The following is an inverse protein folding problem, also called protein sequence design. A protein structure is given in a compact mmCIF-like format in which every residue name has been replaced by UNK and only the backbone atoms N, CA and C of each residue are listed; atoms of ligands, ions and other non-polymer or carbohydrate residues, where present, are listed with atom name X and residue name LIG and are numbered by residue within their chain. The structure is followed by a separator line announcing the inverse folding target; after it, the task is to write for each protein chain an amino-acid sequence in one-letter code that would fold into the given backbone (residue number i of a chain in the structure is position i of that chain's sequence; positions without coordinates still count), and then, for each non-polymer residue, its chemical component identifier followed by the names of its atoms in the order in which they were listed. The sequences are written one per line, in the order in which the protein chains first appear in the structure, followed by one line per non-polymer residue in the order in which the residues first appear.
data_IF_025035669050
#
_entry.id   IF_025035669050
#
_cell.length_a   1.000
_cell.length_b   1.000
_cell.length_c   1.000
_cell.angle_alpha   90.00
_cell.angle_beta   90.00
_cell.angle_gamma   90.00
#
_symmetry.space_group_name_H-M   'P 1'
#
loop_
_entity.id
_entity.type
_entity.pdbx_description
1 polymer ?
#
# COMPACT_ATOMS: atom_id res chain seq x y z
N UNK A 1 -25.18 2.00 -6.19
CA UNK A 1 -25.59 0.61 -6.23
C UNK A 1 -24.47 -0.51 -5.74
N UNK A 2 -24.26 0.23 -3.98
CA UNK A 2 -23.73 -0.88 -3.18
C UNK A 2 -24.49 -1.35 -2.22
N UNK A 3 -25.37 -2.61 -2.40
CA UNK A 3 -25.71 -2.88 -1.53
C UNK A 3 -25.40 -3.95 -0.73
N UNK A 4 -25.07 -3.86 0.55
CA UNK A 4 -24.76 -5.23 1.31
C UNK A 4 -25.95 -6.24 1.72
N UNK A 5 -24.64 -7.75 1.05
CA UNK A 5 -25.12 -8.61 1.30
C UNK A 5 -23.97 -9.25 2.81
N UNK A 6 -24.41 -9.44 3.63
CA UNK A 6 -24.01 -10.13 4.78
C UNK A 6 -24.41 -11.73 5.09
N UNK A 7 -23.57 -12.83 5.02
CA UNK A 7 -23.15 -13.85 4.96
C UNK A 7 -23.48 -14.62 3.70
N UNK A 8 -22.17 -14.57 3.21
CA UNK A 8 -21.78 -15.89 2.08
C UNK A 8 -20.09 -15.93 2.69
N UNK A 9 -20.22 -17.72 3.08
CA UNK A 9 -18.81 -18.15 3.28
C UNK A 9 -17.78 -17.60 1.88
N UNK A 10 -16.97 -16.51 2.82
CA UNK A 10 -16.27 -15.47 2.03
C UNK A 10 -15.40 -16.17 1.17
N UNK A 11 -15.87 -16.74 0.21
CA UNK A 11 -14.85 -17.06 -0.92
C UNK A 11 -13.66 -15.97 -1.41
N UNK A 12 -12.21 -16.51 -0.47
CA UNK A 12 -11.40 -15.76 -0.99
C UNK A 12 -10.94 -15.96 -2.37
N UNK A 13 -10.62 -14.60 -2.83
CA UNK A 13 -10.13 -14.36 -4.32
C UNK A 13 -9.09 -15.56 -4.58
N UNK A 14 -9.23 -16.35 -5.29
CA UNK A 14 -7.66 -17.09 -5.48
C UNK A 14 -7.12 -16.15 -6.55
N UNK A 15 -5.53 -16.02 -5.78
CA UNK A 15 -4.66 -14.88 -6.50
C UNK A 15 -3.41 -16.01 -6.66
N UNK A 16 -2.66 -15.29 -7.83
CA UNK A 16 -1.03 -15.90 -8.31
C UNK A 16 -0.40 -14.83 -7.94
N UNK A 17 0.99 -14.80 -7.78
CA UNK A 17 1.65 -14.04 -7.63
C UNK A 17 2.49 -14.29 -8.87
N UNK A 18 2.88 -13.25 -9.59
CA UNK A 18 4.11 -12.91 -10.73
C UNK A 18 5.46 -12.39 -10.20
N UNK A 19 6.27 -12.73 -10.39
CA UNK A 19 7.91 -11.63 -9.81
C UNK A 19 8.96 -12.37 -10.86
N UNK A 20 9.88 -10.93 -11.68
CA UNK A 20 10.77 -11.13 -12.39
C UNK A 20 11.68 -10.63 -11.66
N UNK A 21 12.98 -11.86 -12.10
CA UNK A 21 14.51 -11.65 -11.26
C UNK A 21 15.37 -10.53 -12.23
N UNK A 22 15.82 -9.36 -11.85
CA UNK A 22 16.54 -8.93 -13.05
C UNK A 22 17.93 -8.99 -12.74
N UNK A 23 18.57 -9.61 -11.80
CA UNK A 23 20.07 -9.27 -11.86
C UNK A 23 20.06 -11.22 -9.98
N UNK A 24 21.60 -11.32 -9.80
CA UNK A 24 21.54 -12.50 -9.18
C UNK A 24 21.30 -11.64 -7.44
N UNK A 25 20.89 -10.64 -6.97
CA UNK A 25 20.87 -9.96 -5.79
C UNK A 25 19.16 -10.14 -5.86
N UNK A 26 18.58 -9.71 -6.90
CA UNK A 26 16.91 -10.08 -6.65
C UNK A 26 17.14 -12.09 -6.92
N UNK A 27 17.72 -12.65 -7.09
CA UNK A 27 17.74 -13.99 -6.82
C UNK A 27 17.33 -14.67 -5.42
N UNK A 28 18.78 -14.27 -4.58
CA UNK A 28 18.44 -14.12 -3.35
C UNK A 28 17.43 -13.94 -2.52
N UNK A 29 16.87 -12.91 -2.85
CA UNK A 29 15.53 -11.60 -1.88
C UNK A 29 14.48 -12.35 -2.70
N UNK A 30 14.13 -12.92 -3.70
CA UNK A 30 12.96 -12.91 -4.45
C UNK A 30 12.00 -13.82 -3.50
N UNK A 31 12.12 -14.66 -3.30
CA UNK A 31 11.55 -15.46 -2.17
C UNK A 31 10.63 -14.78 -1.09
N UNK A 32 11.97 -13.89 -0.44
CA UNK A 32 11.15 -12.93 0.42
C UNK A 32 10.17 -12.03 -0.36
N UNK A 33 10.45 -11.18 -0.79
CA UNK A 33 9.48 -10.01 -1.56
C UNK A 33 8.21 -10.86 -2.34
N UNK A 34 8.10 -12.37 -2.31
CA UNK A 34 7.26 -13.14 -3.07
C UNK A 34 6.31 -13.47 -1.90
N UNK A 35 7.06 -13.75 -0.43
CA UNK A 35 6.15 -14.13 1.22
C UNK A 35 6.22 -12.47 1.35
N UNK A 36 6.33 -11.64 1.48
CA UNK A 36 5.79 -10.48 1.34
C UNK A 36 4.27 -10.22 0.57
N UNK A 37 4.72 -10.31 -0.78
CA UNK A 37 3.30 -10.33 -1.46
C UNK A 37 2.25 -11.22 -1.23
N UNK A 38 2.68 -12.39 -0.99
CA UNK A 38 1.95 -13.25 -0.40
C UNK A 38 0.99 -12.41 1.06
N UNK A 39 1.93 -11.76 1.70
CA UNK A 39 1.08 -11.64 3.28
C UNK A 39 0.33 -10.56 2.94
N UNK A 40 0.76 -9.38 1.75
CA UNK A 40 0.01 -8.13 1.60
C UNK A 40 -1.68 -9.05 1.29
N UNK A 41 -1.63 -10.40 -0.24
CA UNK A 41 -2.53 -10.28 -0.54
C UNK A 41 -3.29 -11.20 0.72
N UNK A 42 -2.73 -12.04 1.38
CA UNK A 42 -3.43 -12.73 2.69
C UNK A 42 -4.30 -11.61 3.43
N UNK A 43 -3.30 -10.64 3.95
CA UNK A 43 -3.81 -9.06 4.42
C UNK A 43 -5.33 -8.78 4.08
N UNK A 44 -5.15 -8.76 2.45
CA UNK A 44 -6.09 -7.94 1.44
C UNK A 44 -7.57 -9.01 1.44
N UNK A 45 -7.46 -10.15 1.85
CA UNK A 45 -8.93 -10.99 2.07
C UNK A 45 -8.72 -12.12 0.69
N UNK A 46 -7.14 -12.06 0.39
CA UNK A 46 -7.12 -13.51 -0.81
C UNK A 46 -6.33 -14.56 -1.06
N UNK A 47 -6.32 -15.47 -1.44
CA UNK A 47 -5.63 -16.78 -1.31
C UNK A 47 -4.59 -17.08 -2.31
N UNK A 48 -3.35 -16.88 -2.14
CA UNK A 48 -1.92 -17.53 -2.63
C UNK A 48 -2.17 -18.38 -3.02
N UNK A 49 -2.57 -19.30 -4.30
CA UNK A 49 -2.45 -20.88 -4.60
C UNK A 49 -0.77 -20.67 -5.05
N UNK A 50 -0.49 -20.21 -6.14
CA UNK A 50 1.14 -19.99 -6.66
C UNK A 50 1.76 -19.00 -6.63
N UNK A 51 3.15 -19.20 -7.14
CA UNK A 51 4.27 -18.30 -7.41
C UNK A 51 4.80 -18.35 -8.48
N UNK A 52 4.69 -17.43 -9.66
CA UNK A 52 5.34 -17.81 -10.69
C UNK A 52 6.49 -16.80 -10.83
N UNK A 53 7.97 -17.51 -10.89
CA UNK A 53 9.07 -16.74 -11.21
C UNK A 53 9.47 -16.85 -12.69
N UNK A 54 10.07 -15.39 -13.53
CA UNK A 54 11.10 -15.91 -14.66
C UNK A 54 12.16 -14.94 -14.31
N UNK A 55 13.01 -15.55 -15.07
CA UNK A 55 14.82 -14.61 -14.69
C UNK A 55 14.79 -14.22 -16.30
N UNK A 56 14.96 -12.47 -16.36
CA UNK A 56 14.66 -11.74 -17.41
C UNK A 56 15.85 -10.53 -17.08
N UNK A 57 16.85 -10.22 -17.77
CA UNK A 57 17.60 -8.99 -17.68
C UNK A 57 16.82 -7.79 -17.47
N UNK A 58 15.66 -7.64 -18.19
CA UNK A 58 14.76 -6.81 -18.23
C UNK A 58 13.35 -7.12 -18.78
N UNK A 59 12.22 -6.63 -17.94
CA UNK A 59 11.00 -7.03 -17.79
C UNK A 59 10.57 -6.55 -19.51
N UNK A 60 9.65 -7.95 -20.11
CA UNK A 60 8.52 -7.59 -21.40
C UNK A 60 7.97 -5.95 -21.43
N UNK A 61 8.70 -5.29 -22.43
CA UNK A 61 7.60 -4.03 -21.90
C UNK A 61 6.09 -3.98 -22.96
N UNK A 62 5.55 -4.88 -23.22
CA UNK A 62 4.20 -5.82 -23.38
C UNK A 62 3.35 -6.31 -22.42
N UNK A 63 4.56 -7.41 -21.94
CA UNK A 63 3.46 -8.43 -20.95
C UNK A 63 4.04 -8.64 -19.01
N UNK A 64 5.44 -7.68 -18.95
CA UNK A 64 6.61 -7.88 -18.00
C UNK A 64 6.50 -9.27 -18.34
N UNK A 65 6.09 -10.36 -18.29
CA UNK A 65 6.94 -11.60 -18.35
C UNK A 65 6.73 -11.85 -19.65
N UNK A 66 7.84 -13.26 -20.29
CA UNK A 66 8.22 -13.45 -21.35
C UNK A 66 6.66 -14.53 -22.19
N UNK A 67 7.13 -14.26 -23.57
CA UNK A 67 5.44 -15.32 -23.97
C UNK A 67 5.35 -16.68 -23.73
N UNK A 68 6.19 -17.46 -23.44
CA UNK A 68 6.29 -18.32 -23.20
C UNK A 68 5.77 -18.51 -21.71
N UNK A 69 5.79 -17.81 -20.72
CA UNK A 69 5.81 -17.81 -19.46
C UNK A 69 4.50 -17.55 -19.01
N UNK A 70 4.00 -16.17 -19.96
CA UNK A 70 2.93 -15.94 -20.11
C UNK A 70 1.45 -16.65 -20.44
N UNK A 71 1.93 -17.88 -21.09
CA UNK A 71 1.34 -19.22 -21.57
C UNK A 71 1.27 -20.26 -20.56
N UNK A 72 2.10 -20.48 -20.16
CA UNK A 72 2.47 -21.58 -18.33
C UNK A 72 1.75 -20.59 -17.77
N UNK A 73 1.46 -19.58 -17.55
CA UNK A 73 0.26 -19.15 -16.35
C UNK A 73 -1.06 -18.92 -17.05
N UNK A 74 -1.48 -18.92 -18.07
CA UNK A 74 -2.45 -18.51 -18.91
C UNK A 74 -3.21 -20.10 -18.61
N UNK A 75 -2.36 -21.26 -18.90
CA UNK A 75 -2.67 -22.68 -18.30
C UNK A 75 -3.09 -22.91 -17.24
N UNK A 76 -2.40 -22.30 -16.46
CA UNK A 76 -2.77 -22.62 -14.87
C UNK A 76 -4.03 -21.91 -14.64
N UNK A 77 -3.93 -20.31 -15.00
CA UNK A 77 -5.04 -19.80 -14.73
C UNK A 77 -6.52 -20.73 -15.08
N UNK A 78 -6.57 -20.63 -16.04
CA UNK A 78 -7.60 -21.49 -16.74
C UNK A 78 -7.88 -23.13 -15.81
N UNK A 79 -6.88 -23.75 -15.30
CA UNK A 79 -7.03 -25.15 -14.57
C UNK A 79 -7.97 -24.81 -13.41
N UNK A 80 -6.97 -23.93 -12.86
CA UNK A 80 -7.37 -23.67 -11.36
C UNK A 80 -8.64 -22.81 -10.62
N UNK A 81 -9.05 -21.70 -11.81
CA UNK A 81 -10.18 -21.01 -11.95
C UNK A 81 -9.48 -19.65 -11.00
N UNK A 82 -8.68 -18.87 -11.37
CA UNK A 82 -7.86 -18.10 -10.66
C UNK A 82 -8.43 -16.53 -11.11
N UNK A 83 -8.90 -15.89 -9.80
CA UNK A 83 -9.86 -14.66 -10.34
C UNK A 83 -8.91 -13.64 -10.39
N UNK A 84 -7.30 -13.83 -9.71
CA UNK A 84 -6.57 -12.62 -9.73
C UNK A 84 -4.82 -12.70 -9.91
N UNK A 85 -4.67 -12.40 -10.63
CA UNK A 85 -2.49 -11.87 -11.00
C UNK A 85 -2.36 -10.92 -10.33
N UNK A 86 -1.56 -11.11 -9.29
CA UNK A 86 -0.68 -10.30 -8.66
C UNK A 86 0.86 -10.08 -8.91
N UNK A 87 1.53 -8.40 -9.36
CA UNK A 87 2.59 -8.55 -9.80
C UNK A 87 3.57 -7.81 -9.17
N UNK A 88 4.75 -8.44 -8.40
CA UNK A 88 5.41 -7.72 -7.32
C UNK A 88 6.14 -5.73 -7.89
N UNK A 89 5.85 -5.65 -9.17
CA UNK A 89 6.08 -4.39 -9.86
C UNK A 89 4.95 -4.04 -10.26
N UNK A 90 5.16 -2.56 -10.02
CA UNK A 90 3.89 -1.33 -10.59
C UNK A 90 4.15 -1.71 -12.56
N UNK A 91 2.79 -1.86 -12.67
CA UNK A 91 2.63 -2.16 -14.54
C UNK A 91 2.16 -1.07 -15.14
N UNK A 92 2.94 -0.73 -16.06
CA UNK A 92 2.17 0.41 -17.23
C UNK A 92 0.75 -0.03 -17.61
N UNK A 93 -0.23 0.91 -17.79
CA UNK A 93 -1.42 0.71 -18.44
C UNK A 93 -1.41 -0.09 -20.19
N UNK A 94 -0.46 -0.01 -20.27
CA UNK A 94 -0.46 -0.80 -21.97
C UNK A 94 0.37 -2.80 -21.20
N UNK A 95 0.44 -2.38 -20.06
CA UNK A 95 0.98 -3.99 -19.80
C UNK A 95 0.11 -4.61 -18.83
N UNK A 96 -1.12 -3.97 -18.07
CA UNK A 96 -1.98 -4.61 -17.76
C UNK A 96 -3.23 -5.04 -18.65
N UNK A 97 -3.08 -4.24 -19.49
CA UNK A 97 -4.24 -4.22 -20.83
C UNK A 97 -3.55 -5.74 -21.52
N UNK A 98 -2.68 -5.55 -21.68
CA UNK A 98 -2.13 -6.71 -22.84
C UNK A 98 -1.98 -8.40 -21.89
N UNK A 99 -1.67 -8.12 -21.02
CA UNK A 99 -1.81 -9.43 -19.60
C UNK A 99 -3.07 -9.59 -19.35
N UNK A 100 -4.45 -8.62 -19.19
CA UNK A 100 -5.72 -9.35 -19.15
C UNK A 100 -6.18 -9.87 -20.65
N UNK A 101 -5.87 -9.17 -21.49
CA UNK A 101 -6.34 -9.76 -22.87
C UNK A 101 -5.90 -11.12 -22.83
N UNK A 102 -4.78 -11.64 -22.03
CA UNK A 102 -3.96 -12.68 -22.67
C UNK A 102 -4.88 -13.86 -20.90
N UNK A 103 -4.54 -13.52 -20.08
CA UNK A 103 -5.13 -14.39 -18.94
C UNK A 103 -6.86 -13.96 -18.69
N UNK A 104 -7.66 -13.24 -19.08
CA UNK A 104 -8.69 -13.32 -18.68
C UNK A 104 -8.87 -13.32 -17.33
N UNK A 105 -8.50 -12.29 -16.42
CA UNK A 105 -8.70 -12.32 -14.97
C UNK A 105 -8.34 -11.08 -14.60
N UNK A 106 -8.31 -10.74 -13.28
CA UNK A 106 -7.95 -9.43 -12.66
C UNK A 106 -6.54 -9.14 -12.06
N UNK A 107 -5.79 -8.37 -13.13
CA UNK A 107 -4.75 -7.71 -12.66
C UNK A 107 -4.28 -6.77 -12.25
N UNK A 108 -3.73 -7.12 -11.03
CA UNK A 108 -3.12 -6.42 -9.74
C UNK A 108 -1.81 -6.19 -9.54
N UNK A 109 -0.64 -5.25 -9.44
CA UNK A 109 0.18 -4.66 -9.02
C UNK A 109 0.50 -4.51 -7.67
N UNK A 110 1.62 -4.29 -7.09
CA UNK A 110 2.00 -4.89 -5.81
C UNK A 110 1.47 -2.88 -4.96
N UNK A 111 1.43 -1.95 -6.13
CA UNK A 111 0.42 -0.61 -5.26
C UNK A 111 -0.66 -0.77 -5.38
N UNK A 112 -1.13 -1.21 -6.15
CA UNK A 112 -3.06 -1.61 -5.94
C UNK A 112 -3.43 -2.67 -4.96
N UNK A 113 -2.61 -3.64 -4.45
CA UNK A 113 -2.69 -4.56 -3.28
C UNK A 113 -2.96 -3.70 -2.02
N UNK A 114 -1.33 -3.16 -1.95
CA UNK A 114 -0.98 -2.02 -0.72
C UNK A 114 -2.69 -0.94 -0.53
N UNK A 115 -2.67 -0.35 -1.60
CA UNK A 115 -3.86 0.52 -1.69
C UNK A 115 -5.85 0.17 -0.92
N UNK A 116 -5.68 -1.32 -1.17
CA UNK A 116 -6.69 -1.70 -1.01
C UNK A 116 -6.88 -2.27 0.32
N UNK A 117 -5.14 -2.42 0.51
CA UNK A 117 -5.36 -2.54 2.43
C UNK A 117 -5.62 -1.63 2.99
N UNK A 118 -5.13 -0.22 2.57
CA UNK A 118 -5.31 0.85 3.05
C UNK A 118 -6.87 1.43 3.21
N UNK A 119 -7.63 1.03 1.81
CA UNK A 119 -9.00 1.69 2.01
C UNK A 119 -9.73 0.67 3.27
N UNK A 120 -9.12 -0.45 3.10
CA UNK A 120 -10.15 -1.82 4.30
C UNK A 120 -9.90 -1.14 5.49
N UNK A 121 -8.43 -0.24 6.21
CA UNK A 121 -8.16 0.18 7.44
C UNK A 121 -7.85 1.03 7.47
N UNK A 122 -8.61 2.33 6.86
CA UNK A 122 -8.76 3.48 7.31
C UNK A 122 -9.81 4.10 7.61
N UNK A 123 -9.95 4.02 8.96
CA UNK A 123 -11.32 4.66 10.02
C UNK A 123 -11.94 5.79 9.99
N UNK A 124 -10.32 6.95 9.77
CA UNK A 124 -10.76 8.21 10.39
C UNK A 124 -11.29 8.97 8.72
N UNK A 125 -11.84 10.15 8.78
CA UNK A 125 -12.82 10.83 7.96
C UNK A 125 -11.18 11.11 7.11
N UNK A 126 -10.04 11.71 7.81
CA UNK A 126 -8.93 11.83 6.87
C UNK A 126 -8.29 11.05 6.45
N UNK A 127 -8.14 9.85 7.01
CA UNK A 127 -7.34 8.82 6.14
C UNK A 127 -8.30 8.07 5.22
N UNK A 128 -9.64 8.03 5.64
CA UNK A 128 -10.43 7.27 4.11
C UNK A 128 -10.08 8.38 3.01
N UNK A 129 -10.44 9.54 3.07
CA UNK A 129 -10.25 10.58 1.99
C UNK A 129 -9.13 10.48 1.93
N UNK A 130 -7.57 10.45 1.83
CA UNK A 130 -6.07 10.28 1.58
C UNK A 130 -6.06 8.89 0.41
N UNK A 131 -6.84 7.98 1.46
CA UNK A 131 -6.30 6.93 -0.03
C UNK A 131 -7.39 6.68 -0.54
N UNK A 132 -8.61 7.24 -0.66
CA UNK A 132 -9.33 7.66 -1.90
C UNK A 132 -8.90 8.27 -2.76
N UNK A 133 -8.30 9.54 -2.36
CA UNK A 133 -7.40 10.35 -3.51
C UNK A 133 -6.07 9.15 -3.84
N UNK A 134 -5.13 8.60 -3.36
CA UNK A 134 -4.52 7.91 -3.71
C UNK A 134 -4.55 6.53 -4.65
N UNK A 135 -5.52 6.42 -4.55
CA UNK A 135 -6.31 5.13 -5.56
C UNK A 135 -7.09 6.03 -6.73
N UNK A 136 -7.48 7.39 -6.24
CA UNK A 136 -8.39 8.05 -8.18
C UNK A 136 -6.58 8.67 -8.61
N UNK A 137 -6.00 8.55 -7.80
CA UNK A 137 -4.81 9.10 -8.22
C UNK A 137 -3.65 7.79 -9.22
N UNK A 138 -3.86 6.81 -8.61
CA UNK A 138 -3.17 5.34 -9.35
C UNK A 138 -4.06 5.00 -10.33
N UNK A 139 -5.44 4.95 -10.71
CA UNK A 139 -6.39 4.83 -11.43
C UNK A 139 -6.33 5.82 -12.42
N UNK A 140 -6.14 7.07 -12.85
CA UNK A 140 -6.14 8.25 -13.47
C UNK A 140 -5.30 7.93 -14.83
N UNK A 141 -4.04 7.62 -15.25
CA UNK A 141 -3.32 6.97 -16.10
C UNK A 141 -3.66 5.73 -16.41
N UNK A 142 -4.46 4.92 -15.71
CA UNK A 142 -4.76 3.19 -16.26
C UNK A 142 -6.35 3.48 -16.94
N UNK A 143 -7.18 4.69 -16.64
CA UNK A 143 -8.26 4.11 -17.19
C UNK A 143 -8.58 4.16 -18.29
N UNK A 144 -7.66 4.93 -19.20
CA UNK A 144 -8.09 4.82 -21.09
C UNK A 144 -7.86 3.09 -21.51
N UNK A 145 -7.39 2.51 -21.03
CA UNK A 145 -7.28 0.94 -21.70
C UNK A 145 -8.11 -0.02 -21.02
N UNK A 146 -8.84 0.56 -19.74
CA UNK A 146 -10.43 -0.41 -19.60
C UNK A 146 -11.96 -0.18 -20.25
N UNK A 147 -11.90 0.50 -20.94
CA UNK A 147 -13.12 1.20 -21.90
C UNK A 147 -12.84 0.18 -23.22
N UNK A 148 -11.61 -0.16 -23.33
CA UNK A 148 -11.54 -0.86 -24.61
C UNK A 148 -12.55 -2.01 -25.07
N UNK A 149 -12.83 -2.38 -24.10
CA UNK A 149 -13.75 -3.70 -23.61
C UNK A 149 -15.54 -3.47 -23.65
N UNK A 150 -15.34 -2.22 -23.04
CA UNK A 150 -17.06 -1.52 -23.24
C UNK A 150 -17.88 -1.35 -24.54
N UNK A 151 -16.68 -0.15 -25.34
CA UNK A 151 -16.98 0.35 -26.76
C UNK A 151 -17.60 -1.08 -27.79
N UNK A 152 -16.65 -2.53 -27.80
CA UNK A 152 -16.72 -3.30 -28.89
C UNK A 152 -18.80 -3.94 -28.66
N UNK A 153 -19.04 -3.50 -27.53
CA UNK A 153 -19.92 -4.49 -27.30
C UNK A 153 -21.35 -3.39 -27.92
N UNK A 154 -21.34 -2.34 -28.15
CA UNK A 154 -22.19 -1.06 -28.64
C UNK A 154 -21.74 -0.88 -30.30
N UNK A 155 -21.60 -2.01 -31.11
CA UNK A 155 -21.46 -1.46 -32.44
C UNK A 155 -22.99 -1.06 -33.01
N UNK A 156 -23.25 -0.03 -33.27
CA UNK A 156 -23.81 0.39 -33.44
C UNK A 156 -24.12 2.38 -34.27
N UNK A 157 -24.03 2.58 -35.28
CA UNK A 157 -24.35 3.55 -36.18
C UNK A 157 -25.06 4.89 -35.33
N UNK A 158 -24.53 5.85 -35.55
CA UNK A 158 -25.62 7.48 -35.23
C UNK A 158 -25.59 8.07 -34.54
N UNK A 159 -24.44 8.14 -33.53
CA UNK A 159 -25.09 9.43 -32.44
C UNK A 159 -23.68 10.31 -32.78
N UNK A 160 -24.01 11.12 -33.55
CA UNK A 160 -23.20 12.69 -33.96
C UNK A 160 -24.42 13.69 -32.58
N UNK A 161 -23.71 13.85 -31.51
CA UNK A 161 -24.07 14.69 -30.61
C UNK A 161 -22.50 14.77 -29.45
N UNK A 162 -22.51 15.38 -28.28
CA UNK A 162 -21.82 16.62 -28.11
C UNK A 162 -20.36 16.33 -28.33
N UNK A 163 -19.10 16.71 -29.10
CA UNK A 163 -18.13 15.85 -29.30
C UNK A 163 -17.02 15.47 -28.14
N UNK A 164 -17.37 15.62 -26.82
CA UNK A 164 -16.65 15.11 -25.89
C UNK A 164 -16.44 13.40 -25.97
N UNK A 165 -15.69 12.75 -25.98
CA UNK A 165 -15.35 11.11 -25.98
C UNK A 165 -16.20 11.07 -24.21
N UNK A 166 -16.31 9.99 -23.99
CA UNK A 166 -17.09 9.16 -23.00
C UNK A 166 -15.73 8.73 -21.97
N UNK A 167 -15.06 8.65 -22.51
CA UNK A 167 -13.25 8.42 -22.05
C UNK A 167 -13.02 10.00 -21.57
N UNK A 168 -13.03 11.31 -21.87
CA UNK A 168 -12.58 12.52 -22.02
C UNK A 168 -13.72 12.44 -20.22
N UNK A 169 -15.38 12.55 -20.73
CA UNK A 169 -16.37 12.84 -19.45
C UNK A 169 -15.65 12.00 -17.95
N UNK A 170 -15.16 10.56 -18.71
CA UNK A 170 -14.91 9.89 -16.94
C UNK A 170 -13.65 10.36 -16.57
N UNK A 171 -12.52 10.97 -17.53
CA UNK A 171 -11.47 11.65 -17.03
C UNK A 171 -11.35 12.67 -16.26
N UNK A 172 -12.61 13.48 -16.74
CA UNK A 172 -12.85 14.74 -16.20
C UNK A 172 -13.34 14.95 -15.05
N UNK A 173 -14.52 13.51 -14.66
CA UNK A 173 -15.05 13.26 -13.42
C UNK A 173 -14.11 12.92 -12.00
N UNK A 174 -13.38 11.89 -13.22
CA UNK A 174 -11.84 11.28 -12.00
C UNK A 174 -11.10 12.73 -11.57
N UNK A 175 -10.64 13.63 -12.43
CA UNK A 175 -9.71 15.20 -12.18
C UNK A 175 -10.74 15.90 -11.27
N UNK A 176 -12.02 16.09 -11.39
CA UNK A 176 -12.83 16.75 -10.29
C UNK A 176 -12.75 16.10 -9.10
N UNK A 177 -13.23 14.85 -9.15
CA UNK A 177 -13.27 14.03 -7.78
C UNK A 177 -11.72 14.17 -7.11
N UNK A 178 -10.68 14.12 -7.46
CA UNK A 178 -9.04 14.40 -7.24
C UNK A 178 -9.03 15.98 -7.07
N UNK A 179 -9.49 17.04 -6.96
CA UNK A 179 -9.57 18.42 -6.93
C UNK A 179 -10.31 18.76 -5.43
N UNK A 180 -11.75 18.15 -5.48
CA UNK A 180 -12.25 17.73 -4.38
C UNK A 180 -11.78 16.98 -3.51
N UNK A 181 -10.89 16.08 -3.43
CA UNK A 181 -10.46 15.36 -2.22
C UNK A 181 -9.27 16.26 -1.46
N UNK A 182 -8.27 16.71 -2.89
CA UNK A 182 -7.39 17.53 -2.08
C UNK A 182 -7.68 18.64 -1.53
N UNK A 183 -8.90 19.56 -2.30
CA UNK A 183 -9.34 20.58 -1.38
C UNK A 183 -9.70 20.22 0.42
N UNK A 184 -10.80 19.54 -0.22
CA UNK A 184 -10.95 18.67 1.55
C UNK A 184 -10.06 18.01 2.42
N UNK A 185 -8.70 17.77 1.60
CA UNK A 185 -7.72 17.26 2.71
C UNK A 185 -7.18 18.85 3.06
N UNK A 186 -6.84 19.71 2.04
CA UNK A 186 -6.51 20.86 3.06
C UNK A 186 -7.27 21.91 4.10
N UNK A 187 -8.49 21.50 4.15
CA UNK A 187 -9.32 21.73 5.03
C UNK A 187 -8.95 20.78 6.69
N UNK A 188 -9.13 19.75 6.34
CA UNK A 188 -8.52 18.85 7.81
C UNK A 188 -7.62 19.31 7.80
N UNK A 189 -6.73 19.43 7.02
CA UNK A 189 -4.73 19.54 7.58
C UNK A 189 -4.92 20.45 8.54
N UNK A 190 -5.85 21.81 8.06
CA UNK A 190 -5.77 23.51 8.72
C UNK A 190 -6.47 22.94 10.22
N UNK A 191 -7.58 22.15 10.03
CA UNK A 191 -8.06 21.43 11.86
C UNK A 191 -7.29 20.75 12.44
N UNK A 192 -6.10 20.34 12.08
CA UNK A 192 -5.06 19.11 12.36
C UNK A 192 -4.03 20.04 13.01
N UNK A 193 -3.55 21.04 12.52
CA UNK A 193 -2.86 22.24 13.13
C UNK A 193 -2.89 22.70 14.22
N UNK A 194 -4.51 23.15 14.57
CA UNK A 194 -5.14 23.72 15.51
C UNK A 194 -4.64 22.77 16.52
N UNK A 195 -5.33 21.27 16.33
CA UNK A 195 -4.99 20.72 17.53
C UNK A 195 -3.44 20.71 17.75
N UNK A 196 -2.35 20.24 16.59
CA UNK A 196 -1.41 20.46 17.13
C UNK A 196 -0.59 21.32 18.25
N UNK A 197 -1.13 22.34 17.30
CA UNK A 197 -0.41 23.85 18.34
C UNK A 197 -0.38 24.22 20.06
N UNK A 198 -1.70 22.97 20.29
CA UNK A 198 -2.81 22.89 22.14
C UNK A 198 -1.12 21.95 22.63
N UNK A 199 -0.31 21.31 22.68
CA UNK A 199 0.47 20.21 22.26
C UNK A 199 2.37 20.51 22.31
N UNK A 200 2.39 21.75 22.55
CA UNK A 200 3.62 22.30 22.31
C UNK A 200 4.54 22.17 23.57
N UNK A 201 4.13 21.83 24.65
CA UNK A 201 4.77 21.92 25.90
C UNK A 201 5.30 20.10 26.12
N UNK A 202 5.07 19.48 25.45
CA UNK A 202 5.26 18.05 26.02
C UNK A 202 6.96 17.50 24.80
N UNK A 203 7.46 16.53 25.41
CA UNK A 203 8.34 15.52 24.57
C UNK A 203 7.48 14.88 23.98
N UNK A 204 7.83 14.63 22.42
CA UNK A 204 7.27 14.07 21.57
C UNK A 204 8.16 12.69 20.98
N UNK A 205 7.97 11.10 21.24
CA UNK A 205 8.40 10.17 20.89
C UNK A 205 7.61 9.74 19.90
N UNK A 206 8.29 9.02 18.87
CA UNK A 206 7.57 8.24 17.48
C UNK A 206 7.98 6.97 17.31
N UNK A 207 7.52 5.70 17.58
CA UNK A 207 8.16 4.48 16.83
C UNK A 207 7.52 4.67 15.28
N UNK A 208 9.07 4.31 14.82
CA UNK A 208 9.07 4.16 13.22
C UNK A 208 9.69 2.48 13.63
N UNK A 209 9.33 1.63 11.99
CA UNK A 209 10.14 0.78 11.75
C UNK A 209 8.92 -0.02 10.58
N UNK A 210 9.29 -0.84 10.20
CA UNK A 210 8.82 -1.81 9.25
C UNK A 210 7.40 -2.64 9.08
N UNK A 211 6.77 -2.85 8.82
CA UNK A 211 4.96 -3.73 9.16
C UNK A 211 5.84 -4.79 9.47
N UNK A 212 4.73 -4.79 10.52
CA UNK A 212 4.66 -6.11 11.19
C UNK A 212 6.02 -6.15 12.34
N UNK A 213 6.90 -5.15 12.46
CA UNK A 213 8.03 -5.63 13.70
C UNK A 213 7.45 -5.10 15.31
N UNK A 214 6.48 -5.00 15.48
CA UNK A 214 5.86 -4.91 16.92
C UNK A 214 5.58 -3.27 17.61
N UNK A 215 5.33 -2.72 16.60
CA UNK A 215 5.59 -1.37 17.32
C UNK A 215 3.98 -1.04 17.86
N UNK A 216 3.19 -1.57 18.13
CA UNK A 216 2.20 -1.33 18.53
C UNK A 216 1.95 -1.86 19.44
N UNK A 217 2.26 -3.06 19.39
CA UNK A 217 2.83 -3.84 20.57
C UNK A 217 3.47 -3.34 22.20
N UNK A 218 4.55 -2.40 21.32
CA UNK A 218 5.29 -1.63 22.21
C UNK A 218 4.64 -0.84 22.79
N UNK A 219 3.89 -0.10 22.06
CA UNK A 219 3.02 1.29 22.27
C UNK A 219 2.21 0.13 23.26
N UNK A 220 1.63 -0.77 23.07
CA UNK A 220 0.69 -1.09 24.16
C UNK A 220 1.08 -1.03 25.90
N UNK A 221 2.20 -1.68 25.89
CA UNK A 221 3.13 -2.35 26.70
C UNK A 221 3.64 -1.02 27.33
N UNK A 222 4.07 -0.35 27.07
CA UNK A 222 4.44 1.67 27.57
C UNK A 222 2.97 2.10 27.77
N UNK A 223 1.93 2.17 27.17
CA UNK A 223 0.87 3.26 27.36
C UNK A 223 -0.02 2.17 28.25
N UNK A 224 0.04 0.93 28.93
CA UNK A 224 -1.11 0.12 29.36
C UNK A 224 -2.56 0.44 28.89
N UNK A 225 -2.93 0.37 27.24
CA UNK A 225 -3.73 0.18 26.54
C UNK A 225 -3.82 -0.62 25.49
N UNK A 226 -5.09 -1.16 24.98
CA UNK A 226 -5.31 -1.89 24.11
C UNK A 226 -5.62 -1.28 22.65
N UNK A 227 -4.46 -0.83 22.35
CA UNK A 227 -4.31 -0.37 20.89
C UNK A 227 -4.21 -2.02 19.87
N UNK A 228 -5.25 -2.31 18.68
CA UNK A 228 -4.66 -3.52 18.29
C UNK A 228 -3.94 -3.48 17.43
N UNK A 229 -3.19 -4.66 17.92
CA UNK A 229 -2.19 -5.62 17.50
C UNK A 229 -2.26 -6.87 16.78
N UNK A 230 -2.77 -6.98 15.43
CA UNK A 230 -3.01 -8.04 14.45
C UNK A 230 -1.61 -8.63 14.12
N UNK A 231 -1.47 -10.03 13.85
CA UNK A 231 -0.40 -9.90 12.85
C UNK A 231 -0.99 -10.01 11.50
N UNK A 232 -0.96 -8.70 10.63
CA UNK A 232 -1.36 -8.30 9.26
C UNK A 232 -0.92 -7.04 9.34
N UNK A 233 -0.19 -6.69 7.68
CA UNK A 233 0.45 -5.70 7.09
C UNK A 233 -0.66 -4.69 7.40
N UNK A 234 0.06 -3.42 7.59
CA UNK A 234 -0.46 -2.51 7.82
C UNK A 234 -1.75 -2.35 8.92
N UNK A 235 -1.30 -3.03 9.89
CA UNK A 235 -2.26 -3.05 11.20
C UNK A 235 -3.02 -1.54 11.94
N UNK A 236 -1.78 -0.64 11.80
CA UNK A 236 -2.08 0.71 12.14
C UNK A 236 -1.54 1.44 10.44
N UNK A 237 -2.88 2.45 10.89
CA UNK A 237 -2.83 3.45 9.40
C UNK A 237 -3.21 4.82 10.07
N UNK A 238 -4.20 4.75 11.02
CA UNK A 238 -4.03 6.15 11.61
C UNK A 238 -2.52 6.25 12.99
N UNK A 239 -2.69 7.37 13.44
CA UNK A 239 -0.93 7.75 13.85
C UNK A 239 -2.19 7.95 15.34
N UNK A 240 -1.95 7.04 16.50
CA UNK A 240 -2.43 7.03 17.43
C UNK A 240 -1.36 7.23 18.36
N UNK A 241 -1.80 8.60 19.02
CA UNK A 241 -1.08 9.15 20.12
C UNK A 241 -1.51 9.30 21.46
N UNK A 242 -0.58 9.10 22.43
CA UNK A 242 -0.93 8.36 23.95
C UNK A 242 0.29 9.36 24.72
N UNK A 243 -0.55 9.57 26.09
CA UNK A 243 0.69 10.32 26.95
C UNK A 243 1.19 8.75 27.80
N UNK A 244 2.04 8.81 28.03
CA UNK A 244 3.25 7.77 28.62
C UNK A 244 3.77 8.18 29.59
N UNK A 245 4.00 8.22 30.86
CA UNK A 245 4.83 8.33 31.90
C UNK A 245 5.93 7.48 32.80
N UNK A 246 6.91 7.67 32.44
CA UNK A 246 7.84 6.74 33.08
C UNK A 246 8.78 7.62 33.43
N UNK A 247 8.65 6.85 34.87
CA UNK A 247 9.23 7.57 36.24
C UNK A 247 9.28 9.26 36.39
N UNK A 248 7.92 9.21 36.42
CA UNK A 248 7.37 10.83 36.35
C UNK A 248 7.67 11.84 35.47
N UNK A 249 8.33 11.40 34.72
CA UNK A 249 8.71 12.04 33.17
C UNK A 249 7.21 12.01 32.00
N UNK A 250 6.68 12.97 31.73
CA UNK A 250 5.47 12.46 30.80
C UNK A 250 5.99 12.42 29.43
N UNK A 251 5.95 11.94 28.48
CA UNK A 251 6.29 12.14 26.85
C UNK A 251 4.88 12.05 26.18
N UNK A 252 4.68 12.36 25.03
CA UNK A 252 3.69 12.03 24.26
C UNK A 252 4.51 10.67 23.23
N UNK A 253 4.11 9.28 23.32
CA UNK A 253 4.04 8.21 22.62
C UNK A 253 2.82 8.29 21.08
N UNK A 254 3.96 8.39 19.78
CA UNK A 254 2.82 8.58 18.54
C UNK A 254 3.63 6.83 17.72
N UNK A 255 2.58 6.23 17.23
CA UNK A 255 2.89 4.93 16.72
C UNK A 255 2.61 5.40 15.22
N UNK A 256 3.16 4.91 14.56
CA UNK A 256 2.77 5.72 13.16
C UNK A 256 2.97 4.35 11.84
N UNK A 257 2.55 4.63 10.75
CA UNK A 257 2.22 3.40 9.65
C UNK A 257 3.44 2.84 9.40
N UNK A 258 3.59 1.66 9.62
CA UNK A 258 4.50 0.98 9.33
C UNK A 258 5.32 0.77 7.58
N UNK A 259 6.40 1.24 7.57
CA UNK A 259 7.34 0.92 6.42
C UNK A 259 6.86 0.10 5.71
N UNK A 260 7.41 -0.05 4.13
CA UNK A 260 7.31 -1.44 3.15
C UNK A 260 8.04 -0.81 2.25
N UNK A 261 8.50 -1.79 1.51
CA UNK A 261 9.42 -1.44 0.67
C UNK A 261 8.35 -1.23 -0.56
N UNK A 262 9.26 -0.55 -1.56
CA UNK A 262 8.40 -0.16 -2.81
C UNK A 262 7.08 0.62 -2.26
N UNK A 263 6.95 1.09 -1.42
CA UNK A 263 5.95 2.20 -0.95
C UNK A 263 5.30 2.91 -2.81
N UNK A 264 4.16 2.89 -3.14
CA UNK A 264 3.77 3.40 -3.80
C UNK A 264 3.88 5.40 -3.87
N UNK A 265 4.45 5.74 -5.00
CA UNK A 265 4.88 7.54 -4.81
C UNK A 265 3.67 8.26 -3.80
N UNK A 266 2.37 7.96 -4.77
CA UNK A 266 1.51 8.88 -4.74
C UNK A 266 0.90 8.66 -2.85
N UNK A 267 1.52 7.57 -2.78
CA UNK A 267 1.00 7.47 -1.29
C UNK A 267 1.76 7.55 -0.26
N UNK A 268 3.68 8.40 -0.37
CA UNK A 268 4.30 8.94 0.57
C UNK A 268 3.76 10.40 0.49
N UNK A 269 3.15 11.00 -0.69
CA UNK A 269 2.60 12.34 -1.18
C UNK A 269 1.09 12.18 -0.33
N UNK A 270 0.44 11.25 0.10
CA UNK A 270 -0.94 11.75 0.34
C UNK A 270 -0.84 11.09 2.21
N UNK A 271 0.66 10.41 2.58
CA UNK A 271 1.05 9.85 4.01
C UNK A 271 1.63 11.48 4.99
N UNK A 272 1.72 12.16 3.63
CA UNK A 272 2.79 13.82 4.42
C UNK A 272 2.21 14.11 5.71
N UNK A 273 1.22 14.11 5.88
CA UNK A 273 0.73 14.65 7.01
C UNK A 273 0.32 13.67 8.45
N UNK A 274 0.53 12.74 8.09
CA UNK A 274 0.73 11.42 9.00
C UNK A 274 2.07 11.57 9.45
N UNK A 275 3.10 11.97 8.12
CA UNK A 275 4.41 11.83 8.61
C UNK A 275 5.03 13.16 9.38
N UNK A 276 4.21 13.65 8.56
CA UNK A 276 4.49 15.29 9.47
C UNK A 276 4.85 14.76 11.46
N UNK A 277 3.46 14.26 12.01
CA UNK A 277 3.98 13.69 13.40
C UNK A 277 5.51 13.24 13.26
N UNK A 278 6.07 12.70 12.48
CA UNK A 278 7.96 12.22 12.38
C UNK A 278 8.33 13.59 12.43
N UNK A 279 8.06 14.70 11.55
CA UNK A 279 8.97 15.60 12.27
C UNK A 279 8.68 16.83 13.12
N UNK A 280 7.80 16.37 13.78
CA UNK A 280 7.40 17.46 14.94
C UNK A 280 8.33 16.61 16.25
N UNK A 281 8.50 15.20 16.02
CA UNK A 281 8.60 14.15 17.13
C UNK A 281 10.08 14.97 17.74
N UNK A 282 10.62 14.90 19.11
CA UNK A 282 11.67 15.15 19.27
C UNK A 282 12.97 13.89 19.61
N UNK A 283 12.27 12.47 19.59
CA UNK A 283 12.94 11.36 19.80
C UNK A 283 12.23 10.10 18.30
N UNK A 284 13.01 9.77 17.53
CA UNK A 284 12.50 8.64 17.28
C UNK A 284 12.98 7.29 17.58
N UNK A 285 11.93 6.14 18.02
CA UNK A 285 12.25 4.91 18.23
C UNK A 285 12.21 4.11 17.09
N UNK A 286 13.65 3.41 16.24
CA UNK A 286 13.40 2.75 15.02
C UNK A 286 13.17 1.43 15.73
N UNK A 287 12.07 0.17 15.90
CA UNK A 287 11.67 -0.76 15.78
C UNK A 287 12.35 -1.96 14.72
N UNK A 288 13.17 -2.62 15.36
CA UNK A 288 13.55 -3.52 14.16
C UNK A 288 13.48 -5.07 14.42
N UNK A 289 12.74 -5.94 13.68
CA UNK A 289 12.77 -7.55 14.02
C UNK A 289 14.02 -8.48 13.45
N UNK A 290 14.76 -8.66 14.67
CA UNK A 290 15.59 -9.17 14.79
C UNK A 290 15.76 -10.80 14.17
N UNK A 291 13.66 -11.32 14.35
CA UNK A 291 14.06 -12.89 13.96
C UNK A 291 14.47 -12.83 12.44
N UNK A 292 14.13 -11.72 11.79
CA UNK A 292 14.37 -11.80 10.30
C UNK A 292 15.26 -11.85 9.79
N UNK A 293 16.18 -12.89 8.58
CA UNK A 293 17.26 -12.70 8.33
C UNK A 293 17.58 -11.98 7.46
N UNK A 294 16.86 -10.63 6.74
CA UNK A 294 17.06 -9.38 6.14
C UNK A 294 16.63 -8.16 6.74
N UNK A 295 16.83 -8.31 8.35
CA UNK A 295 16.41 -7.16 9.13
C UNK A 295 17.26 -5.70 8.71
N UNK A 296 18.71 -5.94 8.24
CA UNK A 296 19.16 -5.28 7.99
C UNK A 296 18.58 -4.27 6.47
N UNK A 297 18.22 -4.74 5.76
CA UNK A 297 17.57 -4.50 4.31
C UNK A 297 16.38 -3.70 5.26
N UNK A 298 15.61 -4.48 5.71
CA UNK A 298 14.42 -3.57 6.33
C UNK A 298 15.36 -2.00 7.42
N UNK A 299 16.42 -1.93 8.29
CA UNK A 299 16.61 -0.77 8.95
C UNK A 299 16.94 0.06 7.38
N UNK A 300 17.72 -0.20 6.54
CA UNK A 300 17.99 0.52 4.89
C UNK A 300 16.66 1.06 3.96
N UNK A 301 15.70 0.13 4.11
CA UNK A 301 14.64 0.94 3.57
C UNK A 301 13.97 2.19 4.19
N UNK A 302 13.87 1.54 5.52
CA UNK A 302 13.65 3.02 6.98
C UNK A 302 14.00 3.71 6.98
N UNK A 303 15.38 3.68 6.80
CA UNK A 303 16.62 4.68 6.59
C UNK A 303 16.21 5.54 5.41
N UNK A 304 16.26 5.16 4.25
CA UNK A 304 15.99 5.72 3.00
C UNK A 304 14.65 6.30 2.90
N UNK A 305 13.33 5.47 3.61
CA UNK A 305 11.91 6.63 3.97
C UNK A 305 12.11 8.05 4.40
N UNK A 306 12.80 7.45 5.89
CA UNK A 306 13.40 8.77 6.77
C UNK A 306 13.93 9.99 5.63
N UNK A 307 14.73 9.72 5.01
CA UNK A 307 15.90 10.70 4.32
C UNK A 307 14.52 11.28 3.14
N UNK A 308 13.97 10.64 2.56
CA UNK A 308 12.98 11.26 1.69
C UNK A 308 11.82 11.67 2.24
N UNK A 309 11.50 12.13 3.67
CA UNK A 309 10.73 12.46 4.36
C UNK A 309 11.35 13.25 5.09
N UNK A 310 12.58 13.83 5.18
CA UNK A 310 13.68 15.08 5.57
C UNK A 310 13.55 14.98 6.97
N UNK A 311 13.71 13.68 7.50
CA UNK A 311 13.49 13.43 9.35
C UNK A 311 14.86 13.04 9.84
N UNK A 312 15.89 12.90 9.13
CA UNK A 312 17.28 12.58 9.31
C UNK A 312 17.91 12.89 10.61
N UNK A 313 18.03 14.40 10.82
CA UNK A 313 18.61 15.27 11.84
C UNK A 313 18.26 14.84 13.61
N UNK A 314 17.46 14.26 13.59
CA UNK A 314 16.64 13.42 14.93
C UNK A 314 17.67 12.62 15.47
N UNK A 315 17.40 12.39 16.95
CA UNK A 315 18.16 11.30 17.71
C UNK A 315 17.46 10.18 17.20
N UNK A 316 17.93 9.12 17.19
CA UNK A 316 16.91 7.88 16.65
C UNK A 316 17.24 6.90 17.60
N UNK A 317 16.55 6.03 18.44
CA UNK A 317 17.40 4.76 19.02
C UNK A 317 16.67 3.73 18.43
N UNK A 318 17.98 2.44 17.89
CA UNK A 318 17.30 1.23 17.68
C UNK A 318 17.41 0.36 18.47
N UNK A 319 16.35 -0.10 18.57
CA UNK A 319 15.59 -1.61 19.26
C UNK A 319 15.27 -2.51 18.20
N UNK A 320 16.03 -3.69 18.87
CA UNK A 320 16.39 -4.95 18.73
C UNK A 320 14.66 -5.26 19.72
N UNK A 321 14.14 -5.80 18.41
CA UNK A 321 12.28 -6.31 18.84
C UNK A 321 12.39 -8.16 18.57
N UNK A 322 11.64 -8.69 19.09
CA UNK A 322 11.71 -10.20 18.91
C UNK A 322 12.14 -11.07 19.28
N UNK A 323 13.43 -10.24 20.96
CA UNK A 323 14.85 -11.54 20.99
C UNK A 323 14.06 -12.82 21.08
N UNK A 324 12.36 -12.84 21.94
CA UNK A 324 12.14 -14.33 22.15
C UNK A 324 11.66 -15.06 21.11
N UNK A 325 12.11 -14.76 19.90
CA UNK A 325 11.86 -15.77 18.73
C UNK A 325 12.99 -16.55 18.56
#
# INVERSE_FOLDING_TARGET
MIEKTKNSIQIKEKAIIIGVIKNKYDEANINEYLDELKFLIDTAGGECLKKFTQKLEYPDPRTFVGKGKLSEIKEYVQAENIDMAVFDEDLSPSQIRNIEEVLECKILDRSHIILDIFAFRARTAYAKTQVELAQYEYLLPRLTNLWTHLSKQKGGIGLKGPGETEIETDRRIIRTKITLLKAKLKEIDKQMLTQRKSRENMVRVSLVGYTNVGKSTIMNLLSKADVFAENKLFATLDTTVRKVVINNIPFLLSDTVGFIRKLPHHLIESFKSTLDELKEADLLIHVVDISHSNFEDHINVVKQTLVDIKVIDKPCILVFNKIDA
#
